data_IF_725480803563
#
_entry.id   IF_725480803563
#
_cell.length_a   1.000
_cell.length_b   1.000
_cell.length_c   1.000
_cell.angle_alpha   90.00
_cell.angle_beta   90.00
_cell.angle_gamma   90.00
#
_symmetry.space_group_name_H-M   'P 1'
#
loop_
_entity.id
_entity.type
_entity.pdbx_description
1 polymer ?
#
# COMPACT_ATOMS: atom_id res chain seq x y z
N UNK A 1 -13.91 -22.88 -5.66
CA UNK A 1 -12.62 -22.22 -5.78
C UNK A 1 -12.59 -20.99 -5.49
N UNK A 2 -12.16 -20.34 -4.67
CA UNK A 2 -11.92 -18.95 -4.35
C UNK A 2 -11.28 -18.02 -5.41
N UNK A 3 -11.35 -17.56 -6.58
CA UNK A 3 -10.32 -17.11 -7.58
C UNK A 3 -9.80 -15.91 -6.85
N UNK A 4 -8.81 -16.02 -6.11
CA UNK A 4 -7.87 -14.80 -6.01
C UNK A 4 -7.29 -14.48 -7.36
N UNK A 5 -8.24 -13.11 -7.32
CA UNK A 5 -7.32 -12.08 -8.70
C UNK A 5 -5.84 -11.44 -8.24
N UNK A 6 -5.28 -11.46 -8.38
CA UNK A 6 -3.85 -11.27 -8.14
C UNK A 6 -3.16 -10.30 -9.54
N UNK A 7 -3.40 -8.70 -9.27
CA UNK A 7 -2.57 -7.91 -10.17
C UNK A 7 -1.93 -7.35 -10.06
N UNK A 8 -0.56 -6.99 -11.38
CA UNK A 8 0.33 -6.14 -10.81
C UNK A 8 -0.08 -5.12 -11.52
N UNK A 9 0.35 -4.23 -10.50
CA UNK A 9 -0.19 -2.68 -10.24
C UNK A 9 1.37 -1.84 -10.12
N UNK A 10 1.57 -0.76 -10.77
CA UNK A 10 3.10 -0.13 -10.88
C UNK A 10 2.31 0.86 -9.82
N UNK A 11 3.15 1.01 -8.26
CA UNK A 11 2.88 2.60 -7.39
C UNK A 11 3.79 3.22 -7.10
N UNK A 12 3.85 4.20 -6.89
CA UNK A 12 5.20 5.23 -6.43
C UNK A 12 5.59 5.16 -5.27
N UNK A 13 6.44 5.21 -4.92
CA UNK A 13 7.06 5.66 -3.77
C UNK A 13 6.10 6.59 -2.81
N UNK A 14 5.76 6.33 -1.68
CA UNK A 14 5.10 7.31 -1.16
C UNK A 14 5.78 8.91 -0.64
N UNK A 15 6.99 8.34 -0.71
CA UNK A 15 8.05 9.34 0.00
C UNK A 15 8.83 10.27 -1.58
N UNK A 16 9.17 9.09 -2.51
CA UNK A 16 10.12 10.07 -3.21
C UNK A 16 9.42 10.14 -4.70
N UNK A 17 8.40 9.22 -5.05
CA UNK A 17 7.29 9.08 -6.32
C UNK A 17 8.14 8.28 -7.25
N UNK A 18 9.64 7.38 -6.80
CA UNK A 18 9.83 6.13 -7.66
C UNK A 18 9.10 4.74 -7.76
N UNK A 19 8.84 4.77 -8.98
CA UNK A 19 7.89 3.57 -9.49
C UNK A 19 8.15 2.40 -8.97
N UNK A 20 7.54 1.39 -8.52
CA UNK A 20 7.70 0.08 -8.13
C UNK A 20 6.52 -0.61 -8.66
N UNK A 21 6.69 -2.30 -8.63
CA UNK A 21 5.73 -2.94 -9.34
C UNK A 21 5.15 -3.51 -8.01
N UNK A 22 3.97 -3.69 -7.73
CA UNK A 22 3.42 -4.25 -6.64
C UNK A 22 2.44 -5.32 -6.99
N UNK A 23 2.47 -6.23 -6.84
CA UNK A 23 0.78 -7.16 -6.45
C UNK A 23 -0.16 -7.13 -5.90
N UNK A 24 -1.14 -7.03 -6.33
CA UNK A 24 -2.23 -6.59 -5.18
C UNK A 24 -3.11 -7.62 -5.73
N UNK A 25 -3.51 -8.27 -4.42
CA UNK A 25 -4.48 -9.05 -4.18
C UNK A 25 -5.89 -8.80 -4.01
N UNK A 26 -7.04 -9.10 -4.54
CA UNK A 26 -8.28 -8.98 -4.35
C UNK A 26 -8.87 -10.60 -4.27
N UNK A 27 -9.80 -9.89 -2.88
CA UNK A 27 -10.59 -11.28 -2.58
C UNK A 27 -11.77 -11.36 -4.12
N UNK A 28 -12.60 -12.17 -3.88
CA UNK A 28 -13.81 -13.05 -5.20
C UNK A 28 -14.54 -11.65 -5.10
N UNK A 29 -15.11 -10.67 -4.14
CA UNK A 29 -15.87 -9.90 -3.77
C UNK A 29 -15.13 -8.36 -4.47
N UNK A 30 -14.00 -8.09 -4.75
CA UNK A 30 -13.49 -6.73 -5.19
C UNK A 30 -12.38 -6.32 -3.90
N UNK A 31 -12.40 -7.03 -2.60
CA UNK A 31 -12.07 -5.90 -1.78
C UNK A 31 -10.44 -6.49 -1.69
N UNK A 32 -9.70 -5.18 -1.06
CA UNK A 32 -8.33 -5.51 -1.07
C UNK A 32 -7.87 -6.84 0.00
N UNK A 33 -7.12 -7.56 0.00
CA UNK A 33 -6.65 -8.62 0.77
C UNK A 33 -5.32 -8.17 1.40
N UNK A 34 -4.22 -7.87 0.10
CA UNK A 34 -3.03 -7.42 0.78
C UNK A 34 -2.59 -7.39 -0.65
N UNK A 35 -1.05 -6.52 -0.41
CA UNK A 35 -0.12 -6.26 -1.33
C UNK A 35 1.17 -6.57 -0.94
N UNK A 36 1.66 -6.98 -2.22
CA UNK A 36 3.57 -7.59 -2.32
C UNK A 36 4.01 -6.77 -3.19
N UNK A 37 5.04 -6.38 -2.78
CA UNK A 37 6.27 -5.83 -3.82
C UNK A 37 6.92 -6.78 -4.19
N UNK A 38 7.11 -6.49 -6.20
CA UNK A 38 7.92 -7.28 -6.70
C UNK A 38 9.23 -6.78 -7.07
N UNK A 39 9.28 -5.39 -7.12
CA UNK A 39 10.38 -4.86 -7.32
C UNK A 39 11.53 -5.16 -6.12
N UNK A 40 12.64 -5.14 -6.30
CA UNK A 40 13.79 -4.69 -5.37
C UNK A 40 14.05 -3.65 -4.46
N UNK A 41 14.11 -3.61 -3.63
CA UNK A 41 13.72 -2.29 -2.75
C UNK A 41 13.04 -1.55 -2.31
N UNK A 42 11.81 -1.76 -2.90
CA UNK A 42 10.18 -1.65 -2.25
C UNK A 42 10.27 -2.46 -0.74
N UNK A 43 9.55 -1.84 -0.13
CA UNK A 43 8.45 -2.41 1.18
C UNK A 43 7.31 -2.22 0.93
N UNK A 44 6.15 -3.10 1.47
CA UNK A 44 4.79 -2.37 1.39
C UNK A 44 4.48 -1.61 2.72
N UNK A 45 3.79 -0.72 2.44
CA UNK A 45 3.38 0.02 3.54
C UNK A 45 2.57 -0.57 4.47
N UNK A 46 2.48 -1.41 5.68
CA UNK A 46 1.64 -1.94 6.54
C UNK A 46 0.52 -0.87 6.96
N UNK A 47 -0.65 -1.34 7.51
CA UNK A 47 -1.61 -0.37 7.79
C UNK A 47 -2.36 0.68 6.69
N UNK A 48 -2.23 0.13 5.52
CA UNK A 48 -2.80 0.64 3.99
C UNK A 48 -3.81 -0.03 4.04
N UNK A 49 -5.23 0.80 4.20
CA UNK A 49 -6.32 -0.31 3.45
C UNK A 49 -6.76 -0.62 1.72
N UNK A 50 -5.22 0.62 0.98
CA UNK A 50 -5.17 0.27 0.02
C UNK A 50 -3.34 0.09 -0.56
N UNK A 51 -2.93 -0.53 -2.13
CA UNK A 51 -1.38 -0.66 -1.55
C UNK A 51 -0.90 0.28 -2.04
N UNK A 52 0.29 0.36 -0.83
CA UNK A 52 1.11 1.62 -0.89
C UNK A 52 2.59 1.13 -0.72
N UNK A 53 3.46 1.59 -1.37
CA UNK A 53 4.89 1.13 -1.76
C UNK A 53 5.37 2.50 -0.73
N UNK A 54 6.74 1.70 -0.64
CA UNK A 54 7.59 2.65 -0.20
C UNK A 54 9.31 1.96 -0.21
N UNK A 55 10.02 2.90 -0.59
CA UNK A 55 11.41 2.36 -0.83
C UNK A 55 12.00 1.70 0.68
N UNK A 56 12.96 0.81 0.55
CA UNK A 56 13.79 0.80 1.57
C UNK A 56 14.84 1.72 2.17
N UNK A 57 15.19 2.42 1.11
CA UNK A 57 15.88 4.48 1.52
C UNK A 57 15.32 4.70 2.32
N UNK A 58 14.24 5.07 2.78
CA UNK A 58 12.99 5.58 3.49
C UNK A 58 12.98 5.21 5.24
N UNK A 59 13.19 5.43 6.37
CA UNK A 59 12.88 5.12 7.54
C UNK A 59 11.13 4.96 7.42
N UNK A 60 10.50 3.58 8.49
CA UNK A 60 9.44 3.45 8.90
C UNK A 60 8.96 4.78 9.14
N UNK A 61 9.42 5.47 9.77
CA UNK A 61 9.21 6.92 10.41
C UNK A 61 8.59 8.19 9.14
N UNK A 62 9.72 8.03 7.68
CA UNK A 62 8.93 8.97 6.99
C UNK A 62 8.03 8.59 6.25
N UNK A 63 8.10 7.11 5.85
CA UNK A 63 6.95 6.68 5.30
C UNK A 63 5.63 6.68 5.96
N UNK A 64 5.75 6.68 7.61
CA UNK A 64 4.20 6.91 7.83
C UNK A 64 3.89 8.04 7.75
N UNK A 65 4.81 8.97 7.85
CA UNK A 65 4.77 10.45 7.76
C UNK A 65 3.78 11.19 6.56
N UNK A 66 4.44 10.26 5.30
CA UNK A 66 4.15 10.39 3.90
C UNK A 66 2.63 9.86 3.93
N UNK A 67 2.15 8.90 4.42
CA UNK A 67 1.24 8.20 4.20
C UNK A 67 0.22 8.94 4.93
N UNK A 68 0.62 9.41 6.47
CA UNK A 68 -0.31 10.34 6.99
C UNK A 68 -0.50 11.58 6.13
N UNK A 69 0.15 12.60 4.95
CA UNK A 69 0.29 13.07 4.65
C UNK A 69 -0.76 13.41 3.29
N UNK A 70 -0.45 12.23 2.26
CA UNK A 70 -1.49 12.07 1.86
C UNK A 70 -2.28 11.15 1.42
N UNK A 71 -2.97 10.52 2.56
CA UNK A 71 -4.09 9.85 2.98
C UNK A 71 -4.83 10.72 3.96
N UNK A 72 -4.28 11.24 4.47
CA UNK A 72 -4.45 11.86 6.16
C UNK A 72 -4.20 10.54 7.25
N UNK A 73 -4.47 10.92 8.33
CA UNK A 73 -4.31 9.82 9.62
C UNK A 73 -5.36 8.56 9.38
N UNK A 74 -4.96 7.70 8.70
CA UNK A 74 -6.12 6.46 8.66
C UNK A 74 -6.35 6.19 10.22
N UNK A 75 -6.62 7.47 10.82
CA UNK A 75 -7.26 6.96 12.31
C UNK A 75 -8.73 6.20 12.34
N UNK A 76 -8.62 4.89 12.33
CA UNK A 76 -9.94 4.18 12.98
C UNK A 76 -10.47 5.20 13.78
N UNK A 77 -11.43 6.09 13.13
CA UNK A 77 -12.17 7.46 13.86
C UNK A 77 -13.29 7.19 12.17
N UNK A 78 -13.65 6.18 11.56
CA UNK A 78 -15.01 6.36 11.90
C UNK A 78 -16.37 6.70 12.50
N UNK A 79 -16.05 7.63 13.21
CA UNK A 79 -16.92 7.88 14.20
C UNK A 79 -17.70 9.04 13.30
N UNK A 80 -18.56 9.04 13.04
CA UNK A 80 -19.58 9.78 12.51
C UNK A 80 -21.23 8.99 12.60
N UNK A 81 -22.15 9.68 13.53
CA UNK A 81 -23.57 10.00 13.55
C UNK A 81 -24.34 8.73 14.42
#
# INVERSE_FOLDING_TARGET
MVDTKAKGEMHGCIVCGNLYQLLVAYDANGKYIGSKVMSAGGRIVENASRPLVACERHTDEEIKSAVVRAYGESSDEDDQF
#
